data_IF_344893586086
#
_entry.id   IF_344893586086
#
_cell.length_a   1.000
_cell.length_b   1.000
_cell.length_c   1.000
_cell.angle_alpha   90.00
_cell.angle_beta   90.00
_cell.angle_gamma   90.00
#
_symmetry.space_group_name_H-M   'P 1'
#
loop_
_entity.id
_entity.type
_entity.pdbx_description
1 polymer ?
#
# COMPACT_ATOMS: atom_id res chain seq x y z
N UNK A 1 -5.97 -17.12 9.55
CA UNK A 1 -6.05 -17.74 10.18
C UNK A 1 -5.26 -17.76 11.80
N UNK A 2 -4.44 -16.43 11.77
CA UNK A 2 -3.70 -16.34 12.46
C UNK A 2 -4.47 -15.55 13.67
N UNK A 3 -5.19 -14.30 12.90
CA UNK A 3 -6.10 -13.51 13.97
C UNK A 3 -6.91 -13.97 14.85
N UNK A 4 -7.54 -15.17 14.17
CA UNK A 4 -8.50 -16.45 14.66
C UNK A 4 -7.91 -16.87 15.77
N UNK A 5 -6.57 -17.00 15.89
CA UNK A 5 -5.87 -18.09 16.40
C UNK A 5 -5.51 -17.20 18.11
N UNK A 6 -5.39 -15.49 17.89
CA UNK A 6 -5.01 -14.84 18.70
C UNK A 6 -5.88 -14.54 19.80
N UNK A 7 -7.19 -14.09 18.88
CA UNK A 7 -8.45 -14.11 19.45
C UNK A 7 -9.12 -15.45 20.29
N UNK A 8 -8.88 -16.63 19.73
CA UNK A 8 -9.63 -17.72 20.33
C UNK A 8 -8.86 -18.30 21.51
N UNK A 9 -7.44 -17.66 21.56
CA UNK A 9 -6.85 -17.71 22.77
C UNK A 9 -6.87 -16.94 24.06
N UNK A 10 -7.66 -15.56 23.93
CA UNK A 10 -8.19 -14.47 24.65
C UNK A 10 -7.26 -13.07 24.40
N UNK A 11 -6.19 -13.61 23.38
CA UNK A 11 -5.20 -12.22 23.22
C UNK A 11 -5.75 -11.14 21.99
N UNK A 12 -6.66 -10.62 22.72
CA UNK A 12 -7.45 -9.42 21.48
C UNK A 12 -6.25 -8.28 20.85
N UNK A 13 -5.66 -7.82 22.34
CA UNK A 13 -4.31 -7.17 21.70
C UNK A 13 -2.99 -7.51 20.41
N UNK A 14 -2.60 -9.30 20.35
CA UNK A 14 -2.23 -9.67 19.44
C UNK A 14 -2.53 -9.17 18.15
N UNK A 15 -4.23 -9.69 18.55
CA UNK A 15 -4.47 -10.25 17.01
C UNK A 15 -5.02 -8.70 16.59
N UNK A 16 -5.23 -7.54 17.32
CA UNK A 16 -5.31 -6.24 17.15
C UNK A 16 -4.35 -5.48 16.10
N UNK A 17 -3.00 -6.11 16.89
CA UNK A 17 -1.40 -5.96 16.16
C UNK A 17 -1.62 -6.37 14.94
N UNK A 18 -1.70 -7.50 14.83
CA UNK A 18 -1.29 -8.04 13.94
C UNK A 18 -1.88 -7.59 12.50
N UNK A 19 -3.36 -6.82 12.77
CA UNK A 19 -4.17 -6.76 12.08
C UNK A 19 -3.97 -5.10 11.62
N UNK A 20 -2.85 -4.00 12.25
CA UNK A 20 -2.65 -2.70 12.37
C UNK A 20 -1.48 -3.73 11.44
N UNK A 21 -0.38 -4.32 11.61
CA UNK A 21 0.70 -4.34 10.76
C UNK A 21 0.48 -5.01 9.13
N UNK A 22 -0.46 -5.90 9.13
CA UNK A 22 -0.48 -6.46 7.94
C UNK A 22 -1.22 -5.30 6.93
N UNK A 23 -2.19 -4.51 7.33
CA UNK A 23 -2.57 -2.82 6.23
C UNK A 23 -1.26 -1.93 6.50
N UNK A 24 -0.32 -2.17 7.26
CA UNK A 24 0.93 -1.11 6.99
C UNK A 24 2.07 -1.66 6.55
N UNK A 25 2.24 -3.02 5.95
CA UNK A 25 3.17 -3.57 5.14
C UNK A 25 2.25 -3.32 4.03
N UNK A 26 1.08 -4.00 3.75
CA UNK A 26 0.41 -3.50 2.52
C UNK A 26 0.42 -2.33 1.74
N UNK A 27 0.16 -1.43 2.09
CA UNK A 27 0.64 0.25 1.86
C UNK A 27 1.66 0.35 2.10
N UNK A 28 2.73 -0.30 2.44
CA UNK A 28 4.21 0.12 2.31
C UNK A 28 4.94 -0.70 0.80
N UNK A 29 4.19 -1.78 1.11
CA UNK A 29 4.75 -2.79 -0.04
C UNK A 29 4.54 -2.06 -1.07
N UNK A 30 2.65 -0.75 -1.70
CA UNK A 30 2.14 -0.55 -2.68
C UNK A 30 2.99 0.53 -3.16
N UNK A 31 3.51 1.43 -2.23
CA UNK A 31 4.42 2.40 -1.89
C UNK A 31 6.16 2.31 -2.73
N UNK A 32 6.24 0.89 -2.22
CA UNK A 32 7.97 0.53 -2.41
C UNK A 32 7.85 0.02 -3.91
N UNK A 33 6.81 -0.94 -4.53
CA UNK A 33 6.63 -0.84 -5.88
C UNK A 33 6.31 -0.24 -6.68
N UNK A 34 5.72 0.56 -6.07
CA UNK A 34 5.44 2.41 -7.42
C UNK A 34 6.85 3.06 -7.45
N UNK A 35 7.53 3.32 -6.30
CA UNK A 35 8.77 3.89 -6.76
C UNK A 35 9.81 2.94 -7.50
N UNK A 36 9.63 1.42 -7.89
CA UNK A 36 10.31 0.42 -8.42
C UNK A 36 9.89 0.29 -10.02
N UNK A 37 8.31 0.53 -10.23
CA UNK A 37 7.84 1.11 -11.10
C UNK A 37 8.20 2.42 -11.92
N UNK A 38 8.47 3.54 -11.09
CA UNK A 38 9.23 4.82 -12.10
C UNK A 38 10.22 4.60 -12.20
N UNK A 39 11.17 4.31 -11.39
CA UNK A 39 12.66 3.87 -11.63
C UNK A 39 13.23 2.94 -12.23
N UNK A 40 12.85 1.91 -12.32
CA UNK A 40 13.18 0.76 -12.57
C UNK A 40 12.07 0.10 -13.86
N UNK A 41 10.88 -0.57 -13.68
CA UNK A 41 10.02 -1.46 -14.57
C UNK A 41 9.35 -0.53 -15.69
N UNK A 42 8.84 0.71 -15.17
CA UNK A 42 8.36 1.62 -16.39
C UNK A 42 9.71 3.00 -17.04
N UNK A 43 10.41 3.09 -15.56
CA UNK A 43 11.90 4.35 -15.60
C UNK A 43 11.52 5.46 -16.47
N UNK A 44 10.46 5.55 -16.08
CA UNK A 44 10.16 7.43 -16.64
C UNK A 44 10.78 8.41 -15.72
N UNK A 45 11.35 7.90 -14.27
CA UNK A 45 11.78 8.69 -13.37
C UNK A 45 13.11 8.06 -12.86
N UNK A 46 13.74 7.73 -13.73
CA UNK A 46 15.59 6.51 -13.39
C UNK A 46 15.81 7.42 -12.15
N UNK A 47 16.63 8.42 -12.41
CA UNK A 47 16.99 9.53 -11.10
C UNK A 47 16.10 10.19 -9.90
N UNK A 48 15.22 9.78 -9.97
CA UNK A 48 14.38 10.24 -8.36
C UNK A 48 15.03 9.29 -7.39
N UNK A 49 15.22 10.29 -6.46
CA UNK A 49 15.89 10.80 -5.26
C UNK A 49 14.85 11.51 -4.32
N UNK A 50 13.64 11.04 -3.90
CA UNK A 50 12.77 11.36 -2.90
C UNK A 50 13.14 10.35 -1.55
N UNK A 51 12.71 10.83 -0.49
CA UNK A 51 12.81 9.95 0.84
C UNK A 51 11.84 9.69 1.00
N UNK A 52 11.36 9.07 2.18
CA UNK A 52 9.86 8.18 2.46
C UNK A 52 9.02 9.48 2.91
N UNK A 53 9.03 10.24 3.43
CA UNK A 53 8.48 11.72 3.52
C UNK A 53 7.90 12.17 2.76
N UNK A 54 8.51 12.46 1.58
CA UNK A 54 8.42 12.51 0.45
C UNK A 54 7.67 12.13 -0.92
N UNK A 55 7.96 10.54 -0.56
CA UNK A 55 6.76 9.67 -1.18
C UNK A 55 5.34 9.28 -0.99
N UNK A 56 5.43 10.01 1.07
CA UNK A 56 4.41 9.77 1.02
C UNK A 56 3.24 11.37 1.29
N UNK A 57 4.01 12.34 0.94
CA UNK A 57 3.57 13.76 0.01
C UNK A 57 3.00 13.81 -1.27
N UNK A 58 3.60 12.57 -1.60
CA UNK A 58 3.48 12.23 -3.19
C UNK A 58 4.24 13.36 -3.90
N UNK A 59 5.46 13.79 -3.55
CA UNK A 59 6.18 14.68 -4.29
C UNK A 59 6.80 14.17 -6.04
N UNK A 60 6.48 12.71 -6.46
CA UNK A 60 6.91 11.79 -7.55
C UNK A 60 5.90 12.45 -8.29
N UNK A 61 6.06 12.13 -9.69
CA UNK A 61 5.53 12.38 -10.69
C UNK A 61 4.55 11.36 -11.72
N UNK A 62 3.33 11.13 -11.29
CA UNK A 62 2.62 10.07 -11.30
C UNK A 62 1.63 9.54 -10.64
N UNK A 63 0.27 8.69 -10.51
CA UNK A 63 -0.80 9.09 -9.57
C UNK A 63 -0.87 7.02 -10.12
N UNK A 64 -1.49 6.57 -8.92
CA UNK A 64 -1.63 5.22 -8.95
C UNK A 64 -3.50 5.11 -8.48
N UNK A 65 -3.72 5.46 -8.54
CA UNK A 65 -5.47 5.16 -8.84
C UNK A 65 -6.01 3.88 -8.39
N UNK A 66 -6.72 3.84 -7.45
CA UNK A 66 -7.25 2.23 -7.19
C UNK A 66 -8.88 2.73 -7.30
N UNK A 67 -9.47 1.69 -7.66
CA UNK A 67 -11.27 1.48 -7.68
C UNK A 67 -11.45 1.47 -6.38
N UNK A 68 -12.37 2.70 -6.47
CA UNK A 68 -13.44 2.66 -5.53
C UNK A 68 -12.95 4.10 -4.88
N UNK A 69 -12.25 4.52 -4.87
CA UNK A 69 -11.91 5.47 -5.03
C UNK A 69 -12.06 7.34 -5.53
N UNK A 70 -12.20 8.14 -4.79
CA UNK A 70 -13.25 9.72 -5.53
C UNK A 70 -12.69 9.58 -7.10
N UNK A 71 -11.66 9.22 -6.98
CA UNK A 71 -10.53 9.36 -9.01
C UNK A 71 -11.12 8.22 -9.66
N UNK A 72 -12.06 7.12 -8.98
CA UNK A 72 -12.19 6.08 -9.87
C UNK A 72 -13.49 5.31 -9.51
N UNK A 73 -14.67 6.09 -9.09
CA UNK A 73 -15.34 5.84 -8.37
C UNK A 73 -16.23 3.84 -8.37
N UNK A 74 -15.98 3.34 -9.82
CA UNK A 74 -16.79 2.37 -10.43
C UNK A 74 -15.63 1.40 -9.66
N UNK A 75 -16.36 0.82 -8.71
CA UNK A 75 -15.76 -0.68 -7.96
C UNK A 75 -15.58 -2.03 -9.04
N UNK A 76 -16.30 -2.09 -10.03
CA UNK A 76 -16.31 -3.12 -11.12
C UNK A 76 -14.78 -3.22 -11.47
N UNK A 77 -14.02 -2.01 -12.11
CA UNK A 77 -13.05 -2.47 -12.65
C UNK A 77 -11.70 -2.90 -11.37
N UNK A 78 -12.35 -3.84 -10.62
CA UNK A 78 -11.51 -4.27 -9.53
C UNK A 78 -10.93 -5.86 -10.24
N UNK A 79 -11.98 -6.31 -11.20
CA UNK A 79 -12.48 -7.58 -11.45
C UNK A 79 -11.83 -7.80 -13.05
N UNK A 80 -11.31 -6.58 -13.56
CA UNK A 80 -10.80 -6.53 -14.80
C UNK A 80 -9.49 -6.45 -14.85
#
# INVERSE_FOLDING_TARGET
>A
KAEKQFKDAGDDYSALMLRILADRLAEALAEYLHVLIRKDFWGYSPNENLNVEEVIKEKYRGIRPAPGYPCCPEHKLKAI
#
